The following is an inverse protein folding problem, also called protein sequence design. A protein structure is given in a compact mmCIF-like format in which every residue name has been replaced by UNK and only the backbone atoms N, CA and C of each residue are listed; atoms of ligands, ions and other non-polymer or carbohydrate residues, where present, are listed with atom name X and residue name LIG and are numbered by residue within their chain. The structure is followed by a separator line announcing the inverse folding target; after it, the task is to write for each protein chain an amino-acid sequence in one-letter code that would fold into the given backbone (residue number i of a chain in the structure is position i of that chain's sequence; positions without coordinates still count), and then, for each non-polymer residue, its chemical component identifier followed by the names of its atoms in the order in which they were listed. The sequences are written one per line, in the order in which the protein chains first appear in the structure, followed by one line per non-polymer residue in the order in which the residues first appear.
data_IF_871510134833
#
_entry.id   IF_871510134833
#
_cell.length_a   1.000
_cell.length_b   1.000
_cell.length_c   1.000
_cell.angle_alpha   90.00
_cell.angle_beta   90.00
_cell.angle_gamma   90.00
#
_symmetry.space_group_name_H-M   'P 1'
#
loop_
_entity.id
_entity.type
_entity.pdbx_description
1 polymer ?
#
# COMPACT_ATOMS: atom_id res chain seq x y z
N UNK A 1 9.74 -11.11 -9.57
CA UNK A 1 10.61 -10.70 -8.43
C UNK A 1 10.19 -11.71 -7.63
N UNK A 2 8.67 -11.17 -6.77
CA UNK A 2 8.10 -11.07 -5.98
C UNK A 2 7.94 -13.48 -5.66
N UNK A 3 7.76 -13.65 -6.80
CA UNK A 3 7.58 -15.20 -6.92
C UNK A 3 8.82 -15.97 -6.73
N UNK A 4 9.79 -15.04 -7.06
CA UNK A 4 11.18 -15.92 -6.84
C UNK A 4 11.72 -15.62 -5.56
N UNK A 5 10.82 -15.13 -4.61
CA UNK A 5 11.07 -15.01 -2.82
C UNK A 5 10.55 -16.40 -2.26
N UNK A 6 9.25 -16.82 -2.89
CA UNK A 6 8.11 -17.76 -2.64
C UNK A 6 8.89 -19.14 -1.74
N UNK A 7 10.52 -19.39 -2.01
CA UNK A 7 10.94 -20.28 -1.96
C UNK A 7 11.77 -19.76 -0.61
N UNK A 8 11.65 -18.80 -0.12
CA UNK A 8 12.12 -18.48 1.07
C UNK A 8 11.01 -18.26 2.28
N UNK A 9 10.09 -18.13 2.19
CA UNK A 9 8.60 -18.65 2.94
C UNK A 9 8.91 -19.88 3.38
N UNK A 10 9.11 -20.69 1.66
CA UNK A 10 9.47 -22.33 2.46
C UNK A 10 10.00 -22.75 3.05
N UNK A 11 11.38 -22.12 2.89
CA UNK A 11 12.39 -22.90 3.97
C UNK A 11 12.41 -22.31 5.74
N UNK A 12 11.65 -20.91 5.00
CA UNK A 12 11.27 -20.29 6.81
C UNK A 12 10.21 -21.45 7.53
N UNK A 13 9.54 -22.74 6.74
CA UNK A 13 8.62 -23.46 7.17
C UNK A 13 6.99 -22.83 7.07
N UNK A 14 6.81 -22.10 6.34
CA UNK A 14 5.29 -21.46 5.95
C UNK A 14 4.85 -22.34 4.80
N UNK A 15 3.83 -22.85 5.07
CA UNK A 15 2.67 -23.48 3.59
C UNK A 15 2.57 -21.95 2.91
N UNK A 16 2.82 -21.93 1.91
CA UNK A 16 2.11 -20.57 0.69
C UNK A 16 1.55 -21.09 -0.27
N UNK A 17 -0.19 -20.60 0.09
CA UNK A 17 -0.54 -20.42 -1.18
C UNK A 17 -0.84 -19.53 -1.99
N UNK A 18 -1.59 -19.12 -2.99
CA UNK A 18 -2.10 -18.44 -3.91
C UNK A 18 -3.30 -18.21 -3.44
N UNK A 19 -3.73 -16.64 -2.79
CA UNK A 19 -5.07 -16.53 -2.84
C UNK A 19 -5.23 -15.17 -2.72
N UNK A 20 -6.15 -14.10 -3.14
CA UNK A 20 -6.74 -13.26 -3.07
C UNK A 20 -7.66 -12.72 -1.65
N UNK A 21 -7.54 -12.03 -0.98
CA UNK A 21 -8.44 -11.15 -0.42
C UNK A 21 -9.37 -10.18 -1.51
N UNK A 22 -10.81 -10.19 -0.66
CA UNK A 22 -11.84 -9.48 -1.40
C UNK A 22 -11.86 -8.05 -1.14
N UNK A 23 -11.14 -7.40 -2.50
CA UNK A 23 -11.07 -5.72 -1.74
C UNK A 23 -12.32 -5.01 -2.48
N UNK A 24 -13.14 -5.33 -3.13
CA UNK A 24 -14.62 -4.91 -3.19
C UNK A 24 -14.59 -3.17 -2.45
N UNK A 25 -15.14 -2.32 -3.43
CA UNK A 25 -15.34 -1.04 -2.88
C UNK A 25 -13.30 -0.13 -1.78
N UNK A 26 -12.37 -1.16 -2.35
CA UNK A 26 -11.39 -0.59 -1.68
C UNK A 26 -11.06 0.67 -2.06
N UNK A 27 -10.75 0.92 -3.52
CA UNK A 27 -10.77 1.99 -4.47
C UNK A 27 -11.70 3.51 -3.74
N UNK A 28 -12.81 2.79 -4.35
CA UNK A 28 -13.88 4.66 -3.68
C UNK A 28 -13.74 5.00 -2.62
N UNK A 29 -14.11 3.86 -1.32
CA UNK A 29 -13.65 3.94 0.43
C UNK A 29 -12.44 5.00 0.25
N UNK A 30 -11.38 4.49 -0.17
CA UNK A 30 -9.63 4.49 -0.26
C UNK A 30 -9.78 5.97 -0.40
N UNK A 31 -10.43 6.93 -1.61
CA UNK A 31 -10.77 7.93 -2.14
C UNK A 31 -11.21 8.89 -1.88
N UNK A 32 -12.37 8.67 -1.32
CA UNK A 32 -13.22 9.86 -0.27
C UNK A 32 -12.71 10.01 1.37
N UNK A 33 -11.63 8.94 1.88
CA UNK A 33 -11.34 9.20 3.62
C UNK A 33 -10.26 10.02 2.87
N UNK A 34 -9.48 9.38 2.12
CA UNK A 34 -7.94 10.28 1.54
C UNK A 34 -8.77 11.59 1.14
N UNK A 35 -9.36 12.05 0.73
CA UNK A 35 -10.03 13.38 0.34
C UNK A 35 -10.73 14.32 1.23
N UNK A 36 -11.40 13.65 2.26
CA UNK A 36 -11.79 13.94 3.31
C UNK A 36 -11.24 14.53 4.46
N UNK A 37 -10.03 13.47 4.66
CA UNK A 37 -8.96 14.30 5.25
C UNK A 37 -7.72 15.05 4.77
N UNK A 38 -7.71 15.38 3.60
CA UNK A 38 -6.51 16.02 3.17
C UNK A 38 -7.83 17.61 3.39
N UNK A 39 -9.28 17.76 2.82
CA UNK A 39 -9.69 18.59 3.24
C UNK A 39 -9.93 18.69 4.86
N UNK A 40 -9.83 18.33 5.59
CA UNK A 40 -9.91 18.48 6.99
C UNK A 40 -8.22 19.13 7.11
N UNK A 41 -7.33 18.74 7.35
CA UNK A 41 -5.89 18.83 7.37
C UNK A 41 -4.98 19.94 6.67
N UNK A 42 -5.19 20.22 5.60
CA UNK A 42 -5.18 21.15 4.33
C UNK A 42 -6.07 22.26 4.07
N UNK A 43 -7.32 22.09 3.96
CA UNK A 43 -8.26 22.49 3.36
C UNK A 43 -8.01 24.31 3.59
N UNK A 44 -7.41 24.72 4.66
CA UNK A 44 -6.78 26.44 4.94
C UNK A 44 -5.91 26.39 3.94
N UNK A 45 -5.01 25.76 3.67
CA UNK A 45 -3.88 25.84 3.09
C UNK A 45 -4.00 25.99 1.66
N UNK A 46 -5.28 25.20 1.19
CA UNK A 46 -6.02 25.65 0.01
C UNK A 46 -5.92 27.12 -0.55
N UNK A 47 -7.30 27.71 0.63
CA UNK A 47 -7.60 28.41 0.75
C UNK A 47 -6.79 30.00 1.20
N UNK A 48 -5.83 30.13 1.55
CA UNK A 48 -4.92 30.86 1.98
C UNK A 48 -3.15 30.99 1.06
N UNK A 49 -3.00 29.34 0.37
CA UNK A 49 -1.64 29.26 -0.22
C UNK A 49 -1.71 28.95 -1.21
N UNK A 50 -2.57 28.31 -1.89
CA UNK A 50 -3.03 27.92 -2.93
C UNK A 50 -1.74 27.59 -4.25
N UNK A 51 -1.12 28.65 -4.60
CA UNK A 51 -0.30 29.01 -4.95
C UNK A 51 1.38 28.10 -5.08
N UNK A 52 0.98 27.55 -3.71
CA UNK A 52 2.61 27.26 -2.93
C UNK A 52 2.18 25.63 -2.54
N UNK A 53 1.26 25.16 -3.42
CA UNK A 53 0.72 23.70 -3.10
C UNK A 53 1.06 22.96 -4.13
N UNK A 54 1.28 22.06 -4.58
CA UNK A 54 0.98 21.08 -5.85
C UNK A 54 0.23 20.59 -6.69
N UNK A 55 0.19 20.60 -7.75
CA UNK A 55 -1.58 20.57 -8.76
C UNK A 55 -2.04 18.89 -8.12
N UNK A 56 -1.38 17.76 -7.52
CA UNK A 56 -1.87 16.88 -6.74
C UNK A 56 -2.49 16.95 -5.13
N UNK A 57 -1.69 17.43 -4.82
CA UNK A 57 -2.09 18.28 -3.14
C UNK A 57 -3.59 19.22 -3.50
N UNK A 58 -3.75 19.80 -4.38
CA UNK A 58 -5.05 21.02 -4.91
C UNK A 58 -6.10 20.18 -5.07
N UNK A 59 -5.91 19.04 -6.07
CA UNK A 59 -6.63 18.18 -6.75
C UNK A 59 -6.68 17.11 -5.27
N UNK A 60 -6.16 16.37 -3.86
CA UNK A 60 -6.41 15.71 -3.37
C UNK A 60 -7.57 16.87 -2.32
N UNK A 61 -7.34 17.84 -1.84
CA UNK A 61 -7.98 18.55 -1.40
C UNK A 61 -9.42 18.98 -2.13
N UNK A 62 -9.37 19.23 -3.29
CA UNK A 62 -10.95 19.65 -4.26
C UNK A 62 -11.72 18.44 -3.99
N UNK A 63 -11.22 17.36 -4.22
CA UNK A 63 -11.73 15.81 -3.80
C UNK A 63 -12.44 16.04 -2.58
N UNK A 64 -11.83 16.48 -1.79
CA UNK A 64 -13.11 16.42 0.14
C UNK A 64 -13.85 17.48 -0.06
N UNK A 65 -13.30 18.80 -0.22
CA UNK A 65 -14.50 19.44 -0.64
C UNK A 65 -16.04 19.90 -1.37
N UNK A 66 -15.86 18.39 -2.09
CA UNK A 66 -16.60 18.01 -2.88
C UNK A 66 -17.87 17.06 -2.11
N UNK A 67 -17.32 16.06 -1.57
CA UNK A 67 -17.76 15.30 -0.22
C UNK A 67 -18.90 15.89 0.78
N UNK A 68 -20.01 15.11 0.45
CA UNK A 68 -21.26 15.08 1.82
C UNK A 68 -21.12 14.32 2.52
N UNK A 69 -22.17 14.46 3.63
CA UNK A 69 -22.25 13.93 4.64
C UNK A 69 -22.32 12.29 4.72
N UNK A 70 -23.36 11.73 3.61
CA UNK A 70 -23.52 10.78 3.50
C UNK A 70 -23.05 9.82 2.48
N UNK A 71 -21.32 10.57 1.99
CA UNK A 71 -20.33 9.78 1.47
C UNK A 71 -19.60 9.40 2.06
N UNK A 72 -19.48 10.25 3.14
CA UNK A 72 -18.31 10.04 4.06
C UNK A 72 -18.93 8.80 5.18
N UNK A 73 -20.45 8.63 4.83
CA UNK A 73 -20.98 7.64 6.02
C UNK A 73 -21.36 6.21 5.07
N UNK A 74 -21.43 6.16 3.62
CA UNK A 74 -21.11 5.66 2.55
C UNK A 74 -19.88 4.81 2.74
N UNK A 75 -18.56 5.51 2.80
CA UNK A 75 -17.12 4.96 3.24
C UNK A 75 -17.31 4.37 4.44
N UNK A 76 -17.43 4.77 5.42
CA UNK A 76 -17.60 4.01 7.25
C UNK A 76 -18.26 2.58 6.96
N UNK A 77 -19.52 3.03 6.42
CA UNK A 77 -19.87 1.30 6.24
C UNK A 77 -19.03 0.46 5.55
N UNK A 78 -18.50 1.20 4.23
CA UNK A 78 -17.83 -0.16 3.42
C UNK A 78 -16.29 -0.43 3.45
N UNK A 79 -15.78 0.36 4.67
CA UNK A 79 -14.92 0.45 5.39
C UNK A 79 -14.66 -1.00 6.36
N UNK A 80 -15.78 -0.70 7.28
CA UNK A 80 -16.53 -2.06 7.78
C UNK A 80 -16.67 -3.24 7.27
N UNK A 81 -17.02 -3.52 6.28
CA UNK A 81 -17.43 -4.14 5.23
C UNK A 81 -15.81 -5.04 4.92
N UNK A 82 -15.13 -4.10 4.47
CA UNK A 82 -13.80 -4.60 3.60
C UNK A 82 -12.90 -4.84 5.22
N UNK A 83 -13.04 -4.53 6.14
CA UNK A 83 -12.40 -5.09 7.22
C UNK A 83 -13.15 -6.47 8.03
N UNK A 84 -14.16 -6.64 7.71
CA UNK A 84 -14.36 -7.58 7.81
C UNK A 84 -14.57 -9.00 6.99
N UNK A 85 -14.15 -8.62 5.66
CA UNK A 85 -13.62 -9.49 4.56
C UNK A 85 -12.26 -9.62 4.50
N UNK A 86 -11.40 -9.39 4.99
CA UNK A 86 -10.10 -8.88 4.90
C UNK A 86 -10.08 -10.28 6.66
N UNK A 87 -10.62 -9.53 8.14
CA UNK A 87 -10.74 -10.67 8.94
C UNK A 87 -11.07 -12.12 8.61
N UNK A 88 -12.01 -12.14 8.23
CA UNK A 88 -12.56 -13.53 7.28
C UNK A 88 -11.49 -14.06 6.63
N UNK A 89 -10.89 -13.58 5.72
CA UNK A 89 -9.65 -14.03 5.19
C UNK A 89 -8.16 -14.78 5.74
N UNK A 90 -8.02 -13.59 6.99
CA UNK A 90 -7.07 -14.16 7.99
C UNK A 90 -7.39 -15.32 9.34
N UNK A 91 -8.60 -15.73 9.12
CA UNK A 91 -8.88 -17.08 9.75
C UNK A 91 -8.33 -17.87 9.15
N UNK A 92 -8.25 -18.24 7.82
CA UNK A 92 -7.67 -18.90 6.78
C UNK A 92 -6.40 -18.70 7.02
N UNK A 93 -5.91 -17.50 6.83
CA UNK A 93 -4.12 -17.28 6.40
C UNK A 93 -3.55 -16.85 7.91
N UNK A 94 -2.45 -17.24 7.97
CA UNK A 94 -1.54 -16.28 8.96
C UNK A 94 -0.95 -14.96 8.58
N UNK A 95 -0.89 -14.50 7.59
CA UNK A 95 -0.26 -13.79 6.71
C UNK A 95 -0.79 -13.28 5.58
N UNK A 96 -0.64 -12.71 4.64
CA UNK A 96 -0.67 -12.18 3.39
C UNK A 96 0.50 -11.89 3.07
N UNK A 97 1.28 -11.98 1.73
CA UNK A 97 2.45 -11.77 1.16
C UNK A 97 1.93 -11.18 -0.01
N UNK A 98 2.22 -9.77 -0.34
CA UNK A 98 2.15 -8.58 -1.50
C UNK A 98 3.12 -7.83 -2.26
N UNK A 99 3.24 -7.26 -3.18
CA UNK A 99 3.91 -6.02 -3.41
C UNK A 99 3.48 -4.89 -2.48
N UNK A 100 4.65 -3.95 -2.33
CA UNK A 100 4.39 -3.14 -1.93
C UNK A 100 3.71 -1.99 -2.55
N UNK A 101 4.25 -1.86 -3.58
CA UNK A 101 3.62 -0.95 -4.95
C UNK A 101 3.93 -1.95 -6.44
N UNK A 102 2.84 -1.39 -7.26
CA UNK A 102 2.34 -2.19 -8.30
C UNK A 102 3.81 -1.87 -9.73
N UNK A 103 4.65 -1.40 -9.16
CA UNK A 103 5.84 -0.65 -10.08
C UNK A 103 7.18 -0.50 -9.03
N UNK A 104 8.28 -0.72 -9.47
CA UNK A 104 9.86 -0.63 -9.25
C UNK A 104 9.60 0.64 -9.06
N UNK A 105 10.83 1.45 -8.59
CA UNK A 105 11.13 2.57 -8.75
C UNK A 105 11.54 3.18 -9.61
N UNK A 106 11.13 4.17 -10.30
CA UNK A 106 11.13 5.06 -11.80
C UNK A 106 11.72 6.61 -11.76
N UNK A 107 12.21 7.26 -12.67
CA UNK A 107 13.10 8.39 -13.10
C UNK A 107 11.93 9.39 -12.34
N UNK A 108 12.67 10.22 -11.56
CA UNK A 108 12.47 11.30 -10.53
C UNK A 108 11.68 12.52 -11.52
N UNK A 109 12.01 12.42 -13.16
CA UNK A 109 11.31 13.75 -13.53
C UNK A 109 9.88 13.20 -13.85
N UNK A 110 9.59 11.55 -13.50
CA UNK A 110 8.44 11.12 -14.18
C UNK A 110 7.21 11.44 -12.55
N UNK A 111 6.20 12.52 -12.87
CA UNK A 111 6.06 12.66 -11.52
C UNK A 111 4.90 11.78 -10.98
N UNK A 112 4.60 10.97 -11.46
CA UNK A 112 3.26 9.96 -10.79
C UNK A 112 3.72 8.92 -12.52
N UNK A 113 3.28 7.15 -12.26
CA UNK A 113 2.91 6.58 -13.18
C UNK A 113 1.51 6.17 -13.59
N UNK A 114 1.24 6.87 -15.08
CA UNK A 114 0.24 7.47 -15.74
C UNK A 114 -0.11 5.79 -16.07
N UNK A 115 0.61 5.00 -16.65
CA UNK A 115 -0.03 3.68 -17.17
C UNK A 115 0.87 2.14 -16.86
N UNK A 116 0.34 1.22 -16.43
CA UNK A 116 0.44 -0.09 -16.04
C UNK A 116 0.57 -1.24 -16.68
N UNK A 117 1.50 -1.78 -17.81
CA UNK A 117 1.09 -2.90 -18.17
C UNK A 117 -0.06 -2.74 -19.71
N UNK A 118 -0.48 -1.51 -20.12
CA UNK A 118 -1.37 -1.07 -20.86
C UNK A 118 -2.53 -0.46 -20.49
N UNK A 119 -2.68 -0.59 -18.62
CA UNK A 119 -3.68 0.12 -18.61
C UNK A 119 -3.44 1.53 -17.54
N UNK A 120 -4.14 2.38 -18.41
CA UNK A 120 -3.87 3.67 -17.89
C UNK A 120 -4.56 3.90 -16.17
N UNK A 121 -3.82 4.39 -15.33
CA UNK A 121 -3.96 5.03 -14.22
C UNK A 121 -4.82 6.01 -13.92
N UNK A 122 -6.36 5.83 -13.82
CA UNK A 122 -7.08 6.99 -13.62
C UNK A 122 -6.43 8.94 -12.60
N UNK A 123 -5.99 8.36 -11.85
CA UNK A 123 -5.65 9.29 -10.89
C UNK A 123 -4.23 9.32 -10.53
N UNK A 124 -2.89 10.07 -10.19
CA UNK A 124 -1.62 10.39 -9.92
C UNK A 124 -1.85 8.50 -8.45
N UNK A 125 -2.66 8.43 -7.63
CA UNK A 125 -2.73 7.40 -6.44
C UNK A 125 -3.29 5.97 -7.09
N UNK A 126 -3.61 5.88 -8.27
CA UNK A 126 -4.05 4.18 -8.43
C UNK A 126 -3.02 3.22 -8.93
N UNK A 127 -1.90 3.56 -8.74
CA UNK A 127 -0.67 2.88 -9.26
C UNK A 127 -0.22 2.19 -7.86
N UNK A 128 -0.69 2.79 -6.79
CA UNK A 128 -0.13 2.25 -5.82
C UNK A 128 -1.28 1.65 -4.56
N UNK A 129 -2.24 0.99 -5.43
CA UNK A 129 -3.54 0.46 -5.32
C UNK A 129 -3.04 -1.23 -4.07
N UNK A 130 -2.00 -1.63 -4.22
CA UNK A 130 -1.19 -2.61 -3.59
C UNK A 130 -1.60 -2.01 -1.57
N UNK A 131 -0.77 -1.09 -1.90
CA UNK A 131 -0.18 -0.21 -0.65
C UNK A 131 -1.84 0.23 -0.03
N UNK A 132 -2.30 1.34 -0.91
CA UNK A 132 -3.75 1.74 0.41
C UNK A 132 -4.78 0.53 -0.01
N UNK A 133 -5.45 -0.24 -0.29
CA UNK A 133 -6.16 -1.57 -0.19
C UNK A 133 -5.33 -2.29 1.26
N UNK A 134 -4.97 -2.08 1.48
CA UNK A 134 -4.34 -2.94 2.86
C UNK A 134 -3.87 -1.89 3.80
N UNK A 135 -4.15 -0.34 3.80
CA UNK A 135 -4.16 0.69 4.62
C UNK A 135 -5.49 0.86 4.57
N UNK A 136 -6.37 0.32 3.82
CA UNK A 136 -8.06 1.04 3.66
C UNK A 136 -8.53 -0.61 4.98
N UNK A 137 -8.10 -1.88 4.77
CA UNK A 137 -8.30 -2.92 5.70
C UNK A 137 -8.01 -2.38 7.51
N UNK A 138 -7.14 -1.60 7.70
CA UNK A 138 -6.43 -1.34 9.10
C UNK A 138 -6.14 -2.36 9.54
N UNK A 139 -5.36 -3.70 8.94
CA UNK A 139 -4.79 -4.59 9.41
C UNK A 139 -2.93 -3.96 9.24
N UNK A 140 -2.44 -4.94 10.92
CA UNK A 140 -1.01 -4.38 10.44
C UNK A 140 -0.07 -5.01 9.30
N UNK A 141 0.64 -4.28 8.55
CA UNK A 141 1.73 -4.49 7.58
C UNK A 141 2.99 -3.77 7.66
N UNK A 142 4.10 -4.61 7.64
CA UNK A 142 5.62 -4.11 6.93
C UNK A 142 5.77 -4.32 5.85
N UNK A 143 6.67 -3.15 5.52
CA UNK A 143 7.54 -3.39 4.42
C UNK A 143 8.96 -4.39 4.71
N UNK A 144 9.89 -5.25 3.47
CA UNK A 144 10.71 -5.54 4.07
C UNK A 144 11.61 -5.46 2.41
N UNK A 145 13.27 -4.97 2.75
CA UNK A 145 13.77 -5.59 1.33
C UNK A 145 13.88 -7.30 0.71
N UNK A 146 13.38 -7.01 -0.84
CA UNK A 146 13.00 -8.36 -1.02
C UNK A 146 13.94 -8.35 -2.45
N UNK A 147 15.01 -7.37 -2.61
CA UNK A 147 15.94 -7.86 -3.58
C UNK A 147 15.82 -6.62 -4.93
N UNK A 148 16.54 -6.48 -5.42
CA UNK A 148 16.56 -5.08 -6.41
C UNK A 148 16.15 -5.81 -8.20
N UNK A 149 15.74 -4.99 -8.86
CA UNK A 149 15.84 -5.22 -10.34
C UNK A 149 16.93 -5.72 -10.43
N UNK A 150 16.93 -5.65 -12.04
CA UNK A 150 17.98 -5.95 -12.86
C UNK A 150 19.18 -4.55 -13.14
N UNK A 151 18.23 -3.16 -13.14
CA UNK A 151 19.08 -2.27 -12.90
C UNK A 151 19.56 -1.96 -11.48
N UNK A 152 19.42 -2.64 -10.46
CA UNK A 152 19.90 -2.41 -9.38
C UNK A 152 19.06 -2.11 -8.46
N UNK A 153 17.32 -1.36 -8.80
CA UNK A 153 16.88 -0.74 -8.01
C UNK A 153 16.00 -1.79 -7.22
N UNK A 154 15.72 -0.85 -5.75
CA UNK A 154 15.87 -1.99 -4.08
C UNK A 154 14.17 -2.31 -4.84
N UNK A 155 13.48 -3.14 -4.15
CA UNK A 155 12.28 -3.70 -4.23
C UNK A 155 11.55 -4.35 -2.77
N UNK A 156 10.57 -3.85 -2.47
CA UNK A 156 10.41 -4.22 -0.88
C UNK A 156 9.10 -5.82 -1.20
N UNK A 157 8.83 -6.39 -0.62
CA UNK A 157 7.63 -7.01 -0.16
C UNK A 157 6.62 -7.01 1.01
N UNK A 158 5.42 -6.48 0.98
CA UNK A 158 4.85 -6.43 1.76
C UNK A 158 4.24 -7.51 2.48
N UNK A 159 4.30 -7.60 4.36
CA UNK A 159 4.19 -8.98 4.97
C UNK A 159 2.52 -8.18 5.74
N UNK A 160 1.47 -8.61 5.81
CA UNK A 160 0.43 -7.99 6.25
C UNK A 160 -0.11 -9.29 7.50
N UNK A 161 -0.08 -8.78 8.50
CA UNK A 161 -0.77 -9.98 9.70
C UNK A 161 -2.39 -9.74 9.89
N UNK A 162 -2.67 -10.32 11.17
CA UNK A 162 -4.06 -10.62 11.69
C UNK A 162 -4.57 -9.22 12.09
N UNK A 163 -5.59 -8.75 12.80
CA UNK A 163 -5.48 -7.41 13.21
C UNK A 163 -5.52 -7.64 14.71
N UNK A 164 -4.47 -6.73 14.98
CA UNK A 164 -3.67 -6.54 16.04
C UNK A 164 -2.54 -7.46 16.24
N UNK A 165 -2.20 -8.14 15.41
CA UNK A 165 -1.32 -8.84 15.62
C UNK A 165 0.04 -8.62 14.84
N UNK A 166 0.88 -7.16 15.36
CA UNK A 166 2.00 -6.62 14.60
C UNK A 166 3.14 -7.10 15.08
N UNK A 167 3.13 -7.74 16.51
CA UNK A 167 4.31 -8.62 17.06
C UNK A 167 4.47 -10.17 16.00
N UNK A 168 3.31 -10.77 15.44
CA UNK A 168 3.64 -11.92 14.40
C UNK A 168 4.20 -11.14 12.95
N UNK A 169 3.79 -10.05 12.77
CA UNK A 169 4.12 -9.33 11.16
C UNK A 169 5.43 -9.09 11.46
N UNK A 170 6.65 -9.01 12.82
CA UNK A 170 7.80 -8.80 13.06
C UNK A 170 8.34 -9.38 12.83
N UNK A 171 7.62 -11.00 13.60
CA UNK A 171 8.62 -11.95 13.60
C UNK A 171 8.86 -12.42 12.56
N UNK A 172 7.43 -12.71 11.30
CA UNK A 172 7.96 -12.96 10.15
C UNK A 172 8.99 -11.93 9.13
N UNK A 173 9.12 -10.66 9.22
CA UNK A 173 9.81 -9.60 9.02
C UNK A 173 11.12 -10.10 8.95
N UNK A 174 11.37 -10.27 10.45
CA UNK A 174 12.86 -10.42 11.28
C UNK A 174 13.30 -11.77 10.35
N UNK A 175 12.58 -12.41 10.91
CA UNK A 175 13.50 -14.35 9.97
C UNK A 175 13.60 -13.91 8.26
N UNK A 176 12.71 -13.29 7.25
CA UNK A 176 12.56 -13.11 6.17
C UNK A 176 13.69 -12.09 5.65
N UNK A 177 13.77 -11.45 6.43
CA UNK A 177 15.48 -10.64 6.83
C UNK A 177 16.98 -11.82 7.01
N UNK A 178 16.37 -12.08 7.81
CA UNK A 178 17.89 -13.16 8.12
C UNK A 178 17.99 -14.02 7.27
N UNK A 179 16.84 -14.66 6.66
CA UNK A 179 17.21 -15.36 5.59
C UNK A 179 18.37 -14.67 4.29
N UNK A 180 17.20 -14.15 3.77
CA UNK A 180 17.63 -12.96 2.90
C UNK A 180 19.17 -12.32 2.59
N UNK A 181 19.03 -11.18 4.15
CA UNK A 181 20.36 -10.24 3.98
C UNK A 181 19.90 -9.17 3.28
N UNK A 182 19.13 -9.17 2.40
CA UNK A 182 19.04 -7.47 1.61
C UNK A 182 18.92 -6.51 2.36
N UNK A 183 18.67 -6.36 3.32
CA UNK A 183 19.07 -4.75 4.66
C UNK A 183 20.18 -4.59 4.58
N UNK A 184 21.61 -5.55 4.57
CA UNK A 184 22.68 -5.37 4.50
C UNK A 184 23.39 -4.29 3.46
N UNK A 185 22.60 -4.01 2.19
CA UNK A 185 22.92 -3.82 0.87
C UNK A 185 22.69 -2.10 1.34
N UNK A 186 23.85 -1.38 0.98
CA UNK A 186 24.25 0.21 1.25
C UNK A 186 23.86 0.51 0.41
N UNK A 187 23.41 1.34 -0.65
CA UNK A 187 23.06 2.15 -1.59
C UNK A 187 24.95 2.79 -1.90
N UNK A 188 25.52 2.77 -3.35
CA UNK A 188 26.23 3.67 -3.41
C UNK A 188 26.44 5.15 -3.20
N UNK A 189 25.06 5.65 -3.04
CA UNK A 189 24.89 7.16 -2.52
C UNK A 189 25.34 7.42 -1.29
N UNK A 190 25.31 6.40 -0.44
CA UNK A 190 25.92 6.22 1.06
C UNK A 190 27.05 6.10 1.40
N UNK A 191 27.76 5.65 0.75
CA UNK A 191 29.29 5.19 0.88
C UNK A 191 30.32 6.65 -0.18
#
# INVERSE_FOLDING_TARGET
MLESQRHIFDHLGCNVFEADPDFTDADELFLIWRGWGREINQGDNLRNNRDKLKDTMIWDIEQGVKLSGPDVGWAEAKRMELFQRMNQFMNEYEFLICPVSQRPPFNIEQRWVSEINGVKMENFIAWMKSCYYITATGHPAISVPCGFTAEGLPVGVQIVGRYRDEFGVLQLAKAFEDATGFWKSIPPVCT
#
